data_IF_764092030422
#
_entry.id   IF_764092030422
#
_cell.length_a   1.000
_cell.length_b   1.000
_cell.length_c   1.000
_cell.angle_alpha   90.00
_cell.angle_beta   90.00
_cell.angle_gamma   90.00
#
_symmetry.space_group_name_H-M   'P 1'
#
loop_
_entity.id
_entity.type
_entity.pdbx_description
1 polymer ?
#
# COMPACT_ATOMS: atom_id res chain seq x y z
N UNK A 1 17.25 0.89 -9.91
CA UNK A 1 18.14 1.23 -8.77
C UNK A 1 17.18 0.56 -7.90
N UNK A 2 17.02 0.12 -6.88
CA UNK A 2 16.41 0.07 -5.45
C UNK A 2 16.63 0.78 -5.19
N UNK A 3 15.92 2.01 -4.56
CA UNK A 3 16.37 2.66 -3.60
C UNK A 3 15.97 1.98 -2.02
N UNK A 4 16.87 1.31 -1.49
CA UNK A 4 16.52 1.41 -0.47
C UNK A 4 16.42 2.57 0.74
N UNK A 5 15.38 2.73 1.20
CA UNK A 5 14.92 3.71 2.32
C UNK A 5 15.92 3.96 3.19
N UNK A 6 16.46 5.37 3.20
CA UNK A 6 17.10 5.46 4.56
C UNK A 6 16.89 5.47 5.85
N UNK A 7 15.42 5.36 5.90
CA UNK A 7 15.04 5.74 7.18
C UNK A 7 13.68 5.03 6.94
N UNK A 8 13.10 3.96 8.33
CA UNK A 8 11.83 3.30 8.51
C UNK A 8 10.87 3.63 9.59
N UNK A 9 9.61 4.06 9.31
CA UNK A 9 8.95 3.90 10.53
C UNK A 9 8.39 1.99 11.05
N UNK A 10 8.81 2.08 12.36
CA UNK A 10 8.84 1.08 12.75
C UNK A 10 8.61 0.48 14.53
N UNK A 11 7.75 -0.02 15.00
CA UNK A 11 7.82 0.01 16.54
C UNK A 11 9.08 -0.19 17.33
N UNK A 12 9.86 0.70 18.71
CA UNK A 12 10.78 0.67 18.91
C UNK A 12 10.84 -0.33 20.13
N UNK A 13 11.28 -0.97 20.41
CA UNK A 13 11.68 -2.26 21.15
C UNK A 13 11.73 -1.10 22.74
N UNK A 14 12.11 0.06 22.20
CA UNK A 14 12.37 0.99 24.03
C UNK A 14 11.42 1.47 24.16
N UNK A 15 10.63 2.33 22.97
CA UNK A 15 10.15 3.66 22.84
C UNK A 15 8.51 2.62 23.31
N UNK A 16 8.08 1.67 22.84
CA UNK A 16 7.00 0.96 22.73
C UNK A 16 5.87 1.60 21.69
N UNK A 17 6.47 2.69 20.86
CA UNK A 17 5.57 3.03 19.72
C UNK A 17 6.30 3.08 18.36
N UNK A 18 5.78 3.71 17.48
CA UNK A 18 6.03 3.77 16.29
C UNK A 18 6.69 4.48 15.86
N UNK A 19 7.97 4.88 16.08
CA UNK A 19 9.27 6.02 15.62
C UNK A 19 9.91 5.80 14.59
N UNK A 20 10.58 7.14 14.07
CA UNK A 20 11.19 6.85 12.75
C UNK A 20 12.72 5.96 13.28
N UNK A 21 13.18 5.48 12.76
CA UNK A 21 14.73 4.42 12.47
C UNK A 21 15.52 4.99 11.54
N UNK A 22 16.62 5.22 11.48
CA UNK A 22 17.65 5.24 10.39
C UNK A 22 18.15 3.96 10.04
N UNK A 23 18.39 3.26 8.83
CA UNK A 23 19.04 2.35 8.33
C UNK A 23 20.60 2.24 8.64
N UNK A 24 21.05 1.76 9.68
CA UNK A 24 22.21 1.81 9.05
C UNK A 24 22.80 0.77 8.19
N UNK A 25 22.27 -0.60 8.44
CA UNK A 25 22.83 -1.79 7.43
C UNK A 25 22.14 -2.62 7.25
N UNK A 26 20.97 -2.66 5.52
CA UNK A 26 19.84 -3.39 5.37
C UNK A 26 20.32 -4.14 4.30
N UNK A 27 19.66 -5.47 4.29
CA UNK A 27 19.37 -6.39 3.15
C UNK A 27 17.92 -6.19 2.89
N UNK A 28 17.73 -5.88 2.04
CA UNK A 28 16.01 -5.67 1.33
C UNK A 28 15.98 -7.00 0.33
N UNK A 29 14.87 -7.69 0.83
CA UNK A 29 14.26 -9.64 0.05
C UNK A 29 13.18 -8.50 -0.13
N UNK A 30 12.47 -9.44 -0.70
CA UNK A 30 11.09 -8.88 -1.75
C UNK A 30 9.96 -7.76 -0.86
N UNK A 31 9.94 -8.27 0.72
CA UNK A 31 8.97 -7.84 1.24
C UNK A 31 9.09 -7.80 2.51
N UNK A 32 11.25 -7.73 2.60
CA UNK A 32 11.24 -8.15 4.22
C UNK A 32 12.82 -6.71 4.13
N UNK A 33 12.84 -6.03 5.21
CA UNK A 33 14.14 -5.51 5.48
C UNK A 33 14.82 -5.65 7.06
N UNK A 34 15.78 -6.88 6.42
CA UNK A 34 16.49 -7.37 7.50
C UNK A 34 18.35 -6.85 7.81
N UNK A 35 18.12 -5.89 8.91
CA UNK A 35 19.14 -4.88 9.11
C UNK A 35 19.69 -4.77 10.56
N UNK A 36 20.50 -3.99 10.70
CA UNK A 36 20.77 -2.62 12.17
C UNK A 36 19.77 -1.37 12.05
N UNK A 37 19.28 -1.02 12.55
CA UNK A 37 18.55 0.13 12.38
C UNK A 37 18.73 1.15 14.08
N UNK A 38 18.58 1.86 13.99
CA UNK A 38 18.62 3.03 14.59
C UNK A 38 17.39 4.10 15.25
N UNK A 39 16.50 4.01 15.81
CA UNK A 39 15.60 4.35 16.61
C UNK A 39 16.38 6.36 16.84
N UNK A 40 15.61 6.99 15.97
CA UNK A 40 15.57 8.56 16.15
C UNK A 40 15.29 9.13 17.55
N UNK A 41 14.51 8.75 17.84
CA UNK A 41 13.69 8.76 19.62
C UNK A 41 14.50 9.21 20.04
N UNK A 42 15.07 7.26 20.78
CA UNK A 42 15.92 7.21 22.12
C UNK A 42 17.44 6.87 22.00
N UNK A 43 17.75 6.49 20.21
CA UNK A 43 19.06 6.44 20.11
C UNK A 43 19.25 5.02 19.97
N UNK A 44 18.69 4.06 20.02
CA UNK A 44 18.93 2.57 20.62
C UNK A 44 18.82 2.24 19.29
N UNK A 45 20.25 1.11 19.06
CA UNK A 45 20.30 0.25 18.16
C UNK A 45 19.84 -0.73 17.84
N UNK A 46 19.62 -1.47 17.00
CA UNK A 46 18.97 -3.02 17.14
C UNK A 46 19.29 -3.75 15.79
N UNK A 47 19.01 -5.05 15.80
CA UNK A 47 19.14 -5.86 14.52
C UNK A 47 17.80 -6.15 14.81
N UNK A 48 17.04 -6.83 13.27
CA UNK A 48 16.36 -7.34 12.85
C UNK A 48 15.02 -7.32 11.80
N UNK A 49 13.96 -7.46 11.52
CA UNK A 49 13.18 -8.12 10.14
C UNK A 49 12.47 -7.22 10.79
N UNK A 50 12.18 -6.39 9.94
CA UNK A 50 11.23 -4.99 9.58
C UNK A 50 10.49 -5.98 8.20
N UNK A 51 8.98 -6.12 8.42
CA UNK A 51 8.19 -5.95 7.47
C UNK A 51 7.83 -5.01 6.54
N UNK A 52 7.82 -4.81 5.51
CA UNK A 52 7.23 -3.81 4.26
C UNK A 52 5.64 -4.11 4.28
N UNK A 53 4.87 -3.27 4.26
CA UNK A 53 3.65 -3.32 3.12
C UNK A 53 4.03 -3.92 1.75
N UNK A 54 3.44 -4.72 1.70
CA UNK A 54 3.18 -5.42 0.07
C UNK A 54 2.40 -4.72 -0.70
N UNK A 55 2.67 -4.81 -1.53
CA UNK A 55 2.25 -4.03 -3.07
C UNK A 55 1.65 -5.48 -3.68
N UNK A 56 0.26 -5.34 -4.45
CA UNK A 56 -0.40 -5.88 -5.07
C UNK A 56 -1.43 -5.61 -5.85
N UNK A 57 -1.19 -6.24 -6.96
CA UNK A 57 -2.53 -6.26 -8.05
C UNK A 57 -3.70 -6.24 -7.71
N UNK A 58 -4.48 -5.14 -7.97
CA UNK A 58 -5.95 -5.28 -7.59
C UNK A 58 -6.81 -4.84 -9.07
N UNK A 59 -7.68 -5.33 -9.40
CA UNK A 59 -8.65 -5.61 -10.85
C UNK A 59 -9.47 -4.12 -10.34
N UNK A 60 -9.41 -3.48 -11.62
CA UNK A 60 -9.72 -2.20 -11.89
C UNK A 60 -10.92 -2.38 -13.05
N UNK A 61 -12.17 -1.83 -13.12
CA UNK A 61 -13.26 -2.01 -14.16
C UNK A 61 -14.15 -0.82 -14.44
N UNK A 62 -13.62 -0.45 -15.31
CA UNK A 62 -13.80 1.25 -15.92
C UNK A 62 -15.07 0.85 -16.71
N UNK A 63 -16.03 1.62 -16.29
CA UNK A 63 -17.25 1.46 -16.91
C UNK A 63 -17.31 2.90 -17.83
N UNK A 64 -17.52 3.00 -19.24
CA UNK A 64 -18.08 4.19 -19.78
C UNK A 64 -19.42 3.20 -20.53
N UNK A 65 -20.31 4.07 -20.47
CA UNK A 65 -21.55 3.19 -20.77
C UNK A 65 -21.68 1.77 -21.16
N UNK A 66 -21.58 1.13 -22.20
CA UNK A 66 -21.91 0.13 -22.32
C UNK A 66 -20.65 -0.65 -22.97
N UNK A 67 -19.60 -0.08 -22.72
CA UNK A 67 -17.99 -0.75 -22.06
C UNK A 67 -17.67 -0.76 -20.87
N UNK A 68 -17.33 -1.86 -20.46
CA UNK A 68 -16.35 -2.23 -19.62
C UNK A 68 -15.18 -2.48 -19.84
N UNK A 69 -14.60 -1.80 -19.78
CA UNK A 69 -12.61 -2.61 -19.79
C UNK A 69 -12.34 -2.67 -18.11
N UNK A 70 -10.99 -3.80 -18.31
CA UNK A 70 -10.75 -4.04 -17.65
C UNK A 70 -9.36 -3.76 -17.31
N UNK A 71 -8.78 -3.13 -16.56
CA UNK A 71 -7.38 -2.86 -15.90
C UNK A 71 -7.15 -3.15 -14.80
N UNK A 72 -5.72 -2.95 -14.22
CA UNK A 72 -5.03 -3.44 -12.61
C UNK A 72 -4.27 -2.14 -12.18
N UNK A 73 -4.67 -2.08 -10.89
CA UNK A 73 -3.49 -1.01 -10.12
C UNK A 73 -2.70 -1.90 -9.19
N UNK A 74 -1.82 -1.10 -8.60
CA UNK A 74 -0.94 -1.29 -7.49
C UNK A 74 -1.47 -0.57 -5.89
N UNK A 75 -1.86 -1.66 -5.25
CA UNK A 75 -2.47 -1.23 -3.92
C UNK A 75 -1.54 -1.64 -3.10
N UNK A 76 -1.51 -0.91 -1.71
CA UNK A 76 -0.47 -1.52 -1.07
C UNK A 76 -1.39 -2.03 0.59
N UNK A 77 -0.88 -2.79 1.53
CA UNK A 77 -1.28 -3.83 2.15
C UNK A 77 -1.92 -2.85 3.64
N UNK A 78 -0.87 -1.83 3.84
CA UNK A 78 -1.90 -0.84 5.06
C UNK A 78 -2.82 0.58 4.20
N UNK A 79 -3.47 0.30 2.87
CA UNK A 79 -3.83 1.25 2.29
C UNK A 79 -5.24 1.14 2.77
N UNK A 80 -6.23 2.05 2.38
CA UNK A 80 -7.62 2.23 3.09
C UNK A 80 -8.18 2.85 1.65
N UNK A 81 -9.02 1.92 1.06
CA UNK A 81 -9.58 2.59 -0.62
C UNK A 81 -10.56 3.08 0.07
N UNK A 82 -11.12 4.17 -0.60
CA UNK A 82 -12.84 4.45 -0.46
C UNK A 82 -13.67 4.66 -1.78
N UNK A 83 -14.69 4.64 -1.67
CA UNK A 83 -15.80 5.24 -3.14
C UNK A 83 -15.10 6.77 -2.80
N UNK A 84 -15.43 6.81 -3.96
CA UNK A 84 -14.61 8.64 -3.94
C UNK A 84 -13.30 9.35 -4.32
N UNK A 85 -12.24 8.66 -3.79
CA UNK A 85 -10.79 8.19 -4.32
C UNK A 85 -10.65 8.17 -5.92
N UNK A 86 -9.94 9.03 -6.16
CA UNK A 86 -8.69 9.63 -7.52
C UNK A 86 -7.48 8.99 -7.61
N UNK A 87 -7.41 8.27 -8.59
CA UNK A 87 -6.17 8.11 -9.07
C UNK A 87 -6.16 8.13 -10.41
N UNK A 88 -4.42 7.39 -10.67
CA UNK A 88 -4.23 7.83 -12.24
C UNK A 88 -3.69 6.48 -12.63
N UNK A 89 -4.86 6.57 -13.84
CA UNK A 89 -4.12 4.70 -14.31
C UNK A 89 -3.15 4.92 -14.92
N UNK A 90 -1.88 3.38 -15.07
CA UNK A 90 -1.25 3.59 -15.92
C UNK A 90 -0.68 3.60 -17.50
N UNK A 91 -2.29 3.85 -17.91
CA UNK A 91 -2.31 4.68 -19.19
C UNK A 91 -2.12 5.94 -19.10
N UNK A 92 -2.86 6.70 -18.11
CA UNK A 92 -2.54 8.47 -18.10
C UNK A 92 -3.69 8.30 -17.58
N UNK A 93 -4.83 7.76 -17.82
CA UNK A 93 -6.47 7.59 -17.21
C UNK A 93 -6.25 8.41 -15.86
N UNK A 94 -7.16 9.38 -15.36
CA UNK A 94 -7.51 9.98 -14.64
C UNK A 94 -9.29 9.69 -13.93
N UNK A 95 -8.96 8.62 -12.48
CA UNK A 95 -10.42 7.81 -12.67
C UNK A 95 -10.80 8.06 -11.32
N UNK A 96 -12.39 8.03 -10.88
CA UNK A 96 -12.61 7.52 -9.79
C UNK A 96 -13.59 6.75 -9.25
N UNK A 97 -13.04 6.15 -7.85
CA UNK A 97 -13.72 4.25 -7.53
C UNK A 97 -14.99 4.99 -7.46
N UNK A 98 -16.23 4.57 -7.68
CA UNK A 98 -17.62 4.78 -7.94
C UNK A 98 -17.98 3.78 -7.10
N UNK A 99 -17.46 2.15 -6.86
CA UNK A 99 -17.98 1.38 -6.20
C UNK A 99 -16.80 0.24 -6.22
N UNK A 100 -16.77 -0.69 -4.88
CA UNK A 100 -15.64 -1.38 -3.97
C UNK A 100 -16.70 -2.59 -4.32
N UNK A 101 -16.08 -3.91 -5.04
CA UNK A 101 -16.77 -4.93 -4.91
C UNK A 101 -15.86 -5.93 -3.96
N UNK A 102 -16.59 -6.58 -3.34
CA UNK A 102 -15.56 -8.03 -1.99
C UNK A 102 -15.83 -9.10 -2.57
N UNK A 103 -14.86 -9.86 -2.24
CA UNK A 103 -14.49 -11.12 -2.24
C UNK A 103 -16.11 -12.14 -2.09
N UNK A 104 -16.99 -11.61 -1.33
CA UNK A 104 -18.13 -12.10 -0.88
C UNK A 104 -19.59 -11.38 -1.74
N UNK A 105 -19.18 -10.71 -2.89
CA UNK A 105 -20.28 -9.64 -3.47
C UNK A 105 -20.89 -8.78 -2.81
N UNK A 106 -20.62 -8.71 -1.63
CA UNK A 106 -20.80 -7.37 -0.65
C UNK A 106 -20.50 -6.08 -1.14
N UNK A 107 -20.92 -4.83 -0.47
CA UNK A 107 -20.76 -3.50 -1.34
C UNK A 107 -20.63 -2.90 0.07
N UNK A 108 -18.94 -2.11 0.15
CA UNK A 108 -18.75 -1.14 1.63
C UNK A 108 -18.42 0.16 0.45
N UNK A 109 -18.30 1.11 1.09
CA UNK A 109 -17.88 2.84 1.03
C UNK A 109 -16.58 2.98 1.41
N UNK A 110 -16.11 2.03 2.28
CA UNK A 110 -14.27 2.08 3.00
C UNK A 110 -13.76 0.98 3.32
N UNK A 111 -12.63 0.39 2.66
CA UNK A 111 -12.58 -1.31 3.19
C UNK A 111 -10.91 -0.91 3.01
N UNK A 112 -10.21 -1.90 4.42
CA UNK A 112 -8.56 -2.38 3.39
C UNK A 112 -8.44 -2.44 2.48
N UNK A 113 -7.44 -2.32 1.83
CA UNK A 113 -7.13 -3.00 0.33
C UNK A 113 -7.03 -4.37 -0.05
N UNK A 114 -6.83 -4.84 1.30
CA UNK A 114 -6.44 -6.37 1.32
C UNK A 114 -8.02 -7.32 1.10
N UNK A 115 -8.96 -6.27 1.40
CA UNK A 115 -10.35 -7.11 1.48
C UNK A 115 -10.84 -6.68 -0.09
N UNK A 116 -10.28 -5.71 -1.15
CA UNK A 116 -10.87 -5.30 -2.47
C UNK A 116 -11.13 -6.84 -3.35
N UNK A 117 -12.09 -7.35 -3.96
CA UNK A 117 -11.72 -8.35 -5.15
C UNK A 117 -11.48 -7.20 -6.45
N UNK A 118 -12.29 -6.01 -6.48
CA UNK A 118 -12.66 -5.33 -7.72
C UNK A 118 -12.52 -3.82 -7.38
N UNK A 119 -12.39 -2.69 -8.25
CA UNK A 119 -12.31 -1.47 -8.05
C UNK A 119 -13.25 -1.26 -9.37
N UNK A 120 -14.69 -0.65 -8.75
CA UNK A 120 -15.12 -0.17 -10.22
C UNK A 120 -14.77 1.12 -10.34
N UNK A 121 -14.27 1.99 -11.24
CA UNK A 121 -14.40 3.13 -11.58
C UNK A 121 -15.01 3.77 -12.97
N UNK A 122 -15.02 5.03 -12.69
CA UNK A 122 -15.19 6.06 -14.01
C UNK A 122 -13.85 7.09 -14.42
N UNK A 123 -13.77 7.25 -15.89
CA UNK A 123 -12.83 8.22 -16.31
C UNK A 123 -13.40 9.15 -16.01
N UNK A 124 -12.53 10.76 -15.75
CA UNK A 124 -13.05 12.25 -15.81
C UNK A 124 -13.15 12.58 -17.43
#
# INVERSE_FOLDING_TARGET
MSEMPDTIYNECPDCGDVTEHKVLKAKMGNFNVNGTFQCKECGRVFSGVIRLPKEFEVKVLLSDGDLTETTQTMLREDEIVAVGDEFDLDDGRHVQITYIELPDGSRKKKVPATEVKALWVKAF
#
